data_IF_606378770762
#
_entry.id   IF_606378770762
#
_cell.length_a   1.000
_cell.length_b   1.000
_cell.length_c   1.000
_cell.angle_alpha   90.00
_cell.angle_beta   90.00
_cell.angle_gamma   90.00
#
_symmetry.space_group_name_H-M   'P 1'
#
loop_
_entity.id
_entity.type
_entity.pdbx_description
1 polymer ?
#
# COMPACT_ATOMS: atom_id res chain seq x y z
N UNK A 1 27.35 10.37 16.54
CA UNK A 1 27.32 9.94 15.43
C UNK A 1 26.29 9.64 14.65
N UNK A 2 26.22 10.28 13.24
CA UNK A 2 24.73 10.39 12.91
C UNK A 2 24.59 8.99 11.64
N UNK A 3 25.47 8.02 11.85
CA UNK A 3 25.49 6.88 10.61
C UNK A 3 24.46 5.89 11.24
N UNK A 4 24.78 5.65 12.69
CA UNK A 4 24.01 4.35 13.43
C UNK A 4 22.12 4.77 13.24
N UNK A 5 21.95 5.84 13.06
CA UNK A 5 20.20 6.20 13.16
C UNK A 5 20.09 5.97 11.80
N UNK A 6 21.07 6.34 10.68
CA UNK A 6 20.48 6.01 9.24
C UNK A 6 20.52 4.94 8.75
N UNK A 7 21.18 4.18 9.30
CA UNK A 7 21.43 2.82 8.88
C UNK A 7 20.26 2.04 9.61
N UNK A 8 20.09 2.41 10.93
CA UNK A 8 18.40 1.62 12.00
C UNK A 8 17.57 2.15 10.01
N UNK A 9 17.40 3.11 10.13
CA UNK A 9 16.09 3.67 9.40
C UNK A 9 15.92 3.08 7.83
N UNK A 10 17.13 3.12 7.30
CA UNK A 10 16.72 2.46 6.11
C UNK A 10 16.67 0.94 6.62
N UNK A 11 17.65 0.11 7.31
CA UNK A 11 17.28 -1.02 7.29
C UNK A 11 15.32 -1.55 7.88
N UNK A 12 14.71 -0.58 8.00
CA UNK A 12 13.15 -0.69 8.89
C UNK A 12 12.66 -0.25 7.22
N UNK A 13 12.64 1.19 6.83
CA UNK A 13 12.03 1.45 5.79
C UNK A 13 12.34 0.40 4.33
N UNK A 14 13.34 -0.10 4.17
CA UNK A 14 13.56 -0.93 2.80
C UNK A 14 12.25 -2.01 2.47
N UNK A 15 12.44 -2.93 3.85
CA UNK A 15 11.22 -4.08 3.92
C UNK A 15 9.73 -3.38 3.87
N UNK A 16 9.65 -2.64 4.28
CA UNK A 16 8.25 -1.58 4.39
C UNK A 16 7.80 -1.24 3.13
N UNK A 17 8.96 -0.03 2.12
CA UNK A 17 8.78 0.41 1.01
C UNK A 17 8.67 -1.10 0.44
N UNK A 18 9.56 -1.85 0.01
CA UNK A 18 8.84 -3.42 -0.91
C UNK A 18 7.71 -3.97 -0.51
N UNK A 19 7.41 -4.17 1.08
CA UNK A 19 6.27 -5.13 1.35
C UNK A 19 4.87 -3.71 0.83
N UNK A 20 4.83 -2.34 0.75
CA UNK A 20 4.00 -1.59 0.25
C UNK A 20 3.57 -1.57 -0.97
N UNK A 21 4.96 -1.77 -1.54
CA UNK A 21 4.67 -1.60 -3.16
C UNK A 21 3.99 -2.94 -3.66
N UNK A 22 4.34 -3.87 -3.20
CA UNK A 22 3.43 -5.53 -2.54
C UNK A 22 2.08 -5.60 -2.85
N UNK A 23 1.55 -5.31 -1.52
CA UNK A 23 0.28 -4.52 -1.28
C UNK A 23 -0.40 -3.98 -2.04
N UNK A 24 0.08 -3.21 -2.26
CA UNK A 24 -0.38 -1.98 -3.79
C UNK A 24 -0.63 -2.47 -4.95
N UNK A 25 0.30 -3.33 -5.33
CA UNK A 25 0.24 -4.24 -6.40
C UNK A 25 -0.67 -5.28 -6.24
N UNK A 26 -1.36 -5.85 -5.02
CA UNK A 26 -1.52 -7.45 -4.94
C UNK A 26 -3.25 -6.42 -4.74
N UNK A 27 -3.37 -5.32 -3.53
CA UNK A 27 -4.44 -4.68 -3.64
C UNK A 27 -5.86 -4.70 -4.92
N UNK A 28 -7.18 -4.84 -5.01
CA UNK A 28 -8.20 -4.79 -6.10
C UNK A 28 -8.88 -2.89 -5.45
N UNK A 29 -8.23 -2.18 -6.20
CA UNK A 29 -8.83 -1.17 -5.81
C UNK A 29 -9.80 -0.89 -6.88
N UNK A 30 -10.90 -0.04 -6.74
CA UNK A 30 -12.59 -0.05 -6.93
C UNK A 30 -12.12 0.30 -8.88
N UNK A 31 -11.19 1.33 -8.65
CA UNK A 31 -10.69 2.04 -9.84
C UNK A 31 -9.08 1.68 -10.44
N UNK A 32 -8.64 1.41 -11.59
CA UNK A 32 -7.45 1.17 -11.97
C UNK A 32 -6.44 2.45 -11.69
N UNK A 33 -7.21 3.29 -12.15
CA UNK A 33 -6.04 4.43 -11.97
C UNK A 33 -6.00 4.70 -10.37
N UNK A 34 -6.54 4.26 -9.69
CA UNK A 34 -5.95 4.76 -8.22
C UNK A 34 -4.78 3.41 -7.71
N UNK A 35 -4.49 2.61 -8.35
CA UNK A 35 -3.26 1.76 -7.97
C UNK A 35 -2.55 2.30 -8.45
N UNK A 36 -2.10 2.88 -9.50
CA UNK A 36 -0.94 3.25 -10.38
C UNK A 36 -0.84 4.02 -9.79
N UNK A 37 -2.02 5.05 -9.21
CA UNK A 37 -1.32 6.86 -8.58
C UNK A 37 -0.53 6.46 -7.32
N UNK A 38 -1.37 5.49 -6.32
CA UNK A 38 -0.26 4.76 -5.02
C UNK A 38 0.97 4.97 -5.45
N UNK A 39 0.67 3.80 -6.34
CA UNK A 39 2.52 2.36 -6.97
C UNK A 39 3.20 4.07 -7.47
N UNK A 40 2.67 4.90 -8.01
CA UNK A 40 3.91 6.62 -8.11
C UNK A 40 4.07 6.80 -6.85
N UNK A 41 2.99 7.31 -5.91
CA UNK A 41 3.42 7.67 -4.67
C UNK A 41 4.68 7.04 -3.81
N UNK A 42 4.78 5.80 -3.62
CA UNK A 42 5.23 4.87 -2.89
C UNK A 42 6.50 4.39 -3.64
N UNK A 43 6.23 4.33 -4.93
CA UNK A 43 7.38 4.78 -5.88
C UNK A 43 8.57 6.13 -5.80
N UNK A 44 8.31 6.75 -5.62
CA UNK A 44 8.89 8.18 -5.38
C UNK A 44 9.48 8.56 -3.82
N UNK A 45 8.39 8.29 -3.03
CA UNK A 45 8.38 8.31 -1.88
C UNK A 45 8.36 7.33 -0.95
N UNK A 46 9.08 6.70 -0.43
CA UNK A 46 9.57 5.18 -0.01
C UNK A 46 8.69 5.34 1.24
N UNK A 47 9.37 6.06 1.87
CA UNK A 47 9.03 6.38 3.95
C UNK A 47 7.61 6.99 3.68
N UNK A 48 7.47 8.12 3.33
CA UNK A 48 6.06 9.33 3.17
C UNK A 48 5.25 8.96 2.77
N UNK A 49 5.36 8.12 1.46
CA UNK A 49 4.30 7.31 0.12
C UNK A 49 4.01 5.56 0.72
N UNK A 50 5.12 5.03 1.45
CA UNK A 50 3.88 3.81 1.76
C UNK A 50 3.23 4.08 3.58
N UNK A 51 3.37 5.06 4.15
CA UNK A 51 2.38 5.28 5.54
C UNK A 51 1.34 6.18 4.72
N UNK A 52 1.34 7.44 4.25
CA UNK A 52 -0.05 7.34 3.32
C UNK A 52 -0.54 6.43 3.05
N UNK A 53 0.07 5.44 2.17
CA UNK A 53 -0.66 4.42 1.66
C UNK A 53 -1.80 3.53 2.62
N UNK A 54 -0.52 2.94 3.61
CA UNK A 54 -1.45 2.34 5.10
C UNK A 54 -2.77 3.09 5.84
N UNK A 55 -2.35 4.44 5.63
CA UNK A 55 -3.28 5.28 6.01
C UNK A 55 -4.79 5.28 5.40
N UNK A 56 -4.74 5.61 4.20
CA UNK A 56 -5.66 6.15 3.30
C UNK A 56 -6.04 5.42 2.31
N UNK A 57 -4.81 3.84 2.81
CA UNK A 57 -5.92 2.50 1.99
C UNK A 57 -7.28 2.01 1.68
N UNK A 58 -7.74 2.53 2.97
CA UNK A 58 -9.03 1.64 3.45
C UNK A 58 -10.10 2.30 2.97
N UNK A 59 -9.82 4.20 2.08
CA UNK A 59 -10.89 4.61 1.66
C UNK A 59 -10.70 4.26 0.20
N UNK A 60 -9.55 3.71 -0.54
CA UNK A 60 -9.86 3.78 -1.96
C UNK A 60 -9.97 1.83 -2.15
N UNK A 61 -9.22 1.26 -1.01
CA UNK A 61 -10.35 -0.42 -1.02
C UNK A 61 -12.03 -0.44 -1.79
N UNK A 62 -12.15 -1.22 -2.47
CA UNK A 62 -13.59 -1.37 -3.04
C UNK A 62 -14.35 -2.29 -1.83
N UNK A 63 -15.44 -2.11 -1.76
CA UNK A 63 -16.32 -2.93 -0.71
C UNK A 63 -15.69 -3.90 -0.75
N UNK A 64 -14.89 -5.15 0.31
CA UNK A 64 -14.81 -6.10 0.14
C UNK A 64 -16.07 -7.02 -0.46
N UNK A 65 -15.37 -8.06 -1.23
CA UNK A 65 -16.63 -8.44 -2.16
C UNK A 65 -17.05 -9.99 -1.07
N UNK A 66 -18.50 -9.37 -0.20
CA UNK A 66 -19.14 -10.50 0.26
C UNK A 66 -19.65 -11.28 -0.61
N UNK A 67 -19.20 -12.62 -0.83
CA UNK A 67 -20.09 -13.67 -1.63
C UNK A 67 -21.41 -13.76 -1.15
N UNK A 68 -22.53 -13.40 -1.45
CA UNK A 68 -23.29 -13.45 -0.74
C UNK A 68 -24.41 -14.42 -2.32
N UNK A 69 -24.19 -15.69 -2.11
CA UNK A 69 -25.04 -16.48 -2.83
C UNK A 69 -26.20 -16.60 -2.81
N UNK A 70 -27.06 -15.79 -3.73
CA UNK A 70 -28.45 -16.34 -4.05
C UNK A 70 -28.82 -17.85 -4.38
N UNK A 71 -28.59 -19.12 -4.13
CA UNK A 71 -28.69 -20.06 -4.29
C UNK A 71 -29.79 -21.17 -4.36
N UNK A 72 -31.12 -20.37 -4.01
CA UNK A 72 -32.39 -20.81 -3.36
C UNK A 72 -33.61 -19.55 -3.66
N UNK A 73 -34.30 -20.21 -4.69
CA UNK A 73 -35.53 -19.89 -5.06
C UNK A 73 -36.53 -20.74 -5.19
#
# INVERSE_FOLDING_TARGET
MPIELTAFLAIVTIPLWIWSIKDVVSTNFTRNHYRTIWLMIVLFFPLLGSICYFLLKSQFEGPRRTFNPKFIH
#
